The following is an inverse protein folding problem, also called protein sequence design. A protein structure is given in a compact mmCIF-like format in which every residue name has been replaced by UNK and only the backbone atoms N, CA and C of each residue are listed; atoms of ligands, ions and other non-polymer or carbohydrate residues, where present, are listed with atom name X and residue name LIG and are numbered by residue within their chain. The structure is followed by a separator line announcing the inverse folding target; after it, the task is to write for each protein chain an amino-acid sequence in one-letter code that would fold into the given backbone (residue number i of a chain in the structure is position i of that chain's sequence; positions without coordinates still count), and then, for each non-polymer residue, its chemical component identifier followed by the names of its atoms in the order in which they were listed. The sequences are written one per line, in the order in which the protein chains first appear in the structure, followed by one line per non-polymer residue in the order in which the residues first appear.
data_IF_825734848236
#
_entry.id   IF_825734848236
#
_cell.length_a   1.000
_cell.length_b   1.000
_cell.length_c   1.000
_cell.angle_alpha   90.00
_cell.angle_beta   90.00
_cell.angle_gamma   90.00
#
_symmetry.space_group_name_H-M   'P 1'
#
loop_
_entity.id
_entity.type
_entity.pdbx_description
1 polymer ?
#
# COMPACT_ATOMS: atom_id res chain seq x y z
N UNK A 1 -15.00 17.83 23.67
CA UNK A 1 -13.69 18.77 23.80
C UNK A 1 -13.59 18.84 22.38
N UNK A 2 -12.94 20.20 22.13
CA UNK A 2 -11.90 20.74 20.62
C UNK A 2 -10.93 19.43 21.14
N UNK A 3 -10.55 18.90 19.83
CA UNK A 3 -9.20 18.14 19.66
C UNK A 3 -8.46 19.35 19.22
N UNK A 4 -7.58 19.34 20.63
CA UNK A 4 -6.13 20.21 20.20
C UNK A 4 -4.92 19.59 19.11
N UNK A 5 -4.87 20.35 18.14
CA UNK A 5 -3.83 19.93 17.31
C UNK A 5 -2.65 20.13 17.69
N UNK A 6 -1.58 19.31 17.99
CA UNK A 6 -0.58 19.41 18.35
C UNK A 6 0.31 19.04 17.22
N UNK A 7 0.62 19.47 16.15
CA UNK A 7 1.34 19.29 14.98
C UNK A 7 1.48 20.50 14.43
N UNK A 8 2.49 21.02 13.86
CA UNK A 8 2.86 22.09 13.24
C UNK A 8 2.11 22.13 11.85
N UNK A 9 1.70 22.96 11.53
CA UNK A 9 1.56 23.03 9.74
C UNK A 9 2.14 23.78 9.41
N UNK A 10 2.99 23.02 8.11
CA UNK A 10 3.86 23.48 6.85
C UNK A 10 3.36 24.38 6.07
N UNK A 11 2.15 23.99 5.70
CA UNK A 11 1.09 25.05 5.14
C UNK A 11 2.21 23.75 3.55
N UNK A 12 2.33 24.91 2.25
CA UNK A 12 2.50 24.22 0.79
C UNK A 12 3.82 23.82 1.14
N UNK A 13 4.20 23.69 1.87
CA UNK A 13 5.82 22.72 2.39
C UNK A 13 5.34 21.59 2.74
N UNK A 14 4.46 21.06 3.14
CA UNK A 14 4.09 19.91 3.94
C UNK A 14 4.17 18.87 2.47
N UNK A 15 4.19 19.36 0.73
CA UNK A 15 3.86 18.11 -0.30
C UNK A 15 5.37 17.80 -0.23
N UNK A 16 6.11 18.97 -0.42
CA UNK A 16 7.58 18.55 -0.74
C UNK A 16 8.18 17.98 0.81
N UNK A 17 8.19 18.61 1.47
CA UNK A 17 8.82 17.27 2.88
C UNK A 17 8.13 16.18 2.94
N UNK A 18 6.98 15.91 2.70
CA UNK A 18 6.37 14.70 2.50
C UNK A 18 6.87 13.96 1.07
N UNK A 19 6.60 14.04 0.27
CA UNK A 19 7.70 13.95 -1.40
C UNK A 19 8.79 13.03 -0.94
N UNK A 20 10.14 13.92 0.00
CA UNK A 20 11.46 13.51 0.09
C UNK A 20 11.42 12.60 1.05
N UNK A 21 10.31 13.13 2.22
CA UNK A 21 10.96 12.14 3.64
C UNK A 21 10.50 10.55 3.23
N UNK A 22 9.43 10.41 2.59
CA UNK A 22 9.18 8.94 2.16
C UNK A 22 10.06 8.39 1.12
N UNK A 23 10.06 9.32 0.05
CA UNK A 23 11.02 8.44 -1.38
C UNK A 23 12.93 8.35 -0.40
N UNK A 24 13.24 9.37 0.56
CA UNK A 24 14.28 8.61 1.24
C UNK A 24 14.19 8.30 2.56
N UNK A 25 13.29 7.42 2.73
CA UNK A 25 12.55 6.59 3.22
C UNK A 25 13.18 7.16 5.24
N UNK A 26 13.05 8.32 5.50
CA UNK A 26 13.93 9.21 6.65
C UNK A 26 13.24 8.84 7.83
N UNK A 27 11.83 8.72 7.86
CA UNK A 27 10.88 8.37 9.17
C UNK A 27 10.00 6.50 9.49
N UNK A 28 11.43 5.50 8.75
CA UNK A 28 10.93 4.51 8.56
C UNK A 28 10.99 4.17 10.39
N UNK A 29 10.44 2.55 10.57
CA UNK A 29 10.99 2.05 11.52
C UNK A 29 12.54 2.24 12.14
N UNK A 30 13.28 1.61 10.95
CA UNK A 30 15.03 1.68 10.86
C UNK A 30 15.26 2.71 11.40
N UNK A 31 14.91 4.06 11.42
CA UNK A 31 15.56 5.23 11.18
C UNK A 31 14.76 5.82 12.87
N UNK A 32 13.43 6.09 13.49
CA UNK A 32 13.21 6.46 14.16
C UNK A 32 12.16 5.61 15.44
N UNK A 33 12.54 4.51 15.14
CA UNK A 33 11.58 3.16 15.68
C UNK A 33 10.30 3.11 15.38
N UNK A 34 9.40 2.41 15.73
CA UNK A 34 8.53 1.96 15.46
C UNK A 34 7.16 2.87 16.53
N UNK A 35 7.14 3.97 16.26
CA UNK A 35 7.15 5.17 16.89
C UNK A 35 5.37 4.93 17.48
N UNK A 36 4.23 3.97 16.36
CA UNK A 36 3.12 3.91 16.71
C UNK A 36 2.59 2.48 17.70
N UNK A 37 3.84 2.05 17.80
CA UNK A 37 3.98 0.75 18.39
C UNK A 37 4.51 1.38 19.80
N UNK A 38 5.33 2.18 20.00
CA UNK A 38 5.61 2.76 20.83
C UNK A 38 4.95 3.77 22.33
N UNK A 39 4.22 4.41 21.54
CA UNK A 39 3.32 5.53 21.59
C UNK A 39 2.10 4.52 22.05
N UNK A 40 1.56 3.65 21.85
CA UNK A 40 0.52 3.20 22.94
C UNK A 40 0.69 2.18 24.29
N UNK A 41 2.80 1.92 23.60
CA UNK A 41 3.05 1.31 24.72
C UNK A 41 2.93 2.14 26.19
N UNK A 42 3.42 3.72 25.43
CA UNK A 42 3.21 4.38 26.39
C UNK A 42 2.24 4.94 26.97
N UNK A 43 1.03 4.96 26.41
CA UNK A 43 -0.10 5.74 26.66
C UNK A 43 0.17 7.06 27.31
N UNK A 44 0.96 8.30 26.47
CA UNK A 44 1.09 9.27 27.34
C UNK A 44 0.08 10.38 26.98
N UNK A 45 -0.09 11.02 28.66
CA UNK A 45 -1.27 11.90 28.93
C UNK A 45 -0.92 13.64 28.26
N UNK A 46 0.25 13.74 27.88
CA UNK A 46 0.66 15.14 27.07
C UNK A 46 1.91 14.51 26.08
N UNK A 47 2.46 15.74 25.36
CA UNK A 47 2.84 16.16 24.22
C UNK A 47 4.41 15.68 24.93
N UNK A 48 4.76 16.38 26.20
CA UNK A 48 5.91 16.32 26.92
C UNK A 48 6.46 15.20 27.58
N UNK A 49 5.48 14.67 28.39
CA UNK A 49 5.92 13.40 27.99
C UNK A 49 5.87 12.07 27.46
N UNK A 50 5.16 12.16 25.71
CA UNK A 50 4.99 11.46 25.22
C UNK A 50 6.90 11.71 24.40
N UNK A 51 7.32 13.09 24.54
CA UNK A 51 8.77 13.31 23.96
C UNK A 51 10.12 12.52 24.99
N UNK A 52 10.03 12.82 26.35
CA UNK A 52 10.48 11.84 27.47
C UNK A 52 10.70 10.50 27.15
N UNK A 53 9.72 9.93 26.98
CA UNK A 53 9.47 8.56 27.43
C UNK A 53 9.83 7.76 25.91
N UNK A 54 9.89 8.78 24.98
CA UNK A 54 10.30 7.87 23.59
C UNK A 54 11.66 8.48 23.65
N UNK A 55 12.75 9.54 24.07
CA UNK A 55 14.21 9.22 24.14
C UNK A 55 14.57 8.74 25.12
N UNK A 56 14.07 8.38 26.23
CA UNK A 56 14.28 7.21 27.10
C UNK A 56 13.83 6.15 26.56
N UNK A 57 13.09 5.55 25.92
CA UNK A 57 12.94 4.12 25.67
C UNK A 57 13.15 3.57 23.93
N UNK A 58 13.33 4.23 22.90
CA UNK A 58 13.22 4.14 22.10
C UNK A 58 14.02 3.86 21.26
N UNK A 59 14.59 2.71 20.04
CA UNK A 59 15.64 1.97 19.29
C UNK A 59 15.18 2.24 17.97
N UNK A 60 16.12 2.26 17.02
CA UNK A 60 15.69 1.97 15.66
C UNK A 60 15.33 0.78 15.57
N UNK A 61 14.32 -0.04 14.56
CA UNK A 61 13.52 -1.29 14.27
C UNK A 61 14.99 -2.41 13.24
N UNK A 62 15.81 -2.59 13.59
CA UNK A 62 16.88 -2.47 12.51
C UNK A 62 17.79 -3.95 13.07
N UNK A 63 18.81 -4.17 12.39
CA UNK A 63 19.36 -5.78 12.64
C UNK A 63 20.51 -5.16 14.04
N UNK A 64 20.42 -3.71 14.02
CA UNK A 64 21.26 -3.22 14.94
C UNK A 64 20.64 -2.36 15.85
N UNK A 65 20.06 -2.35 17.11
CA UNK A 65 19.14 -1.52 17.49
C UNK A 65 20.04 -0.45 18.29
N UNK A 66 19.77 1.25 17.68
CA UNK A 66 20.12 2.16 18.26
C UNK A 66 19.38 2.77 18.87
N UNK A 67 19.91 3.57 19.91
CA UNK A 67 19.32 4.31 21.10
C UNK A 67 18.47 5.68 20.25
N UNK A 68 17.58 5.43 20.06
CA UNK A 68 17.14 7.60 19.20
C UNK A 68 17.22 8.39 20.34
N UNK A 69 18.00 9.35 19.72
CA UNK A 69 18.15 10.72 20.54
C UNK A 69 18.15 11.99 19.80
N UNK A 70 17.92 13.15 20.78
CA UNK A 70 17.33 14.60 19.59
C UNK A 70 18.40 14.34 18.22
N UNK A 71 20.04 13.66 18.75
CA UNK A 71 20.65 14.71 17.44
C UNK A 71 20.63 13.43 16.38
N UNK A 72 19.82 12.21 16.54
CA UNK A 72 19.70 11.15 15.43
C UNK A 72 18.70 12.33 14.77
N UNK A 73 17.35 12.36 15.32
CA UNK A 73 16.15 13.82 14.49
C UNK A 73 16.57 14.72 14.01
N UNK A 74 17.73 15.50 14.49
CA UNK A 74 18.03 16.47 14.04
C UNK A 74 19.01 16.15 12.23
N UNK A 75 19.82 15.11 12.61
CA UNK A 75 20.64 14.64 11.82
C UNK A 75 19.66 14.32 10.13
N UNK A 76 18.31 13.44 10.87
CA UNK A 76 17.37 13.09 9.95
C UNK A 76 16.72 14.22 9.09
N UNK A 77 17.02 15.54 10.14
CA UNK A 77 16.35 16.94 9.21
C UNK A 77 16.77 17.00 8.48
N UNK A 78 18.56 17.28 9.04
CA UNK A 78 19.58 17.89 7.78
C UNK A 78 19.69 17.17 6.87
N UNK A 79 19.38 15.78 6.38
CA UNK A 79 19.63 14.81 5.58
C UNK A 79 18.35 15.34 4.53
N UNK A 80 16.97 15.29 5.54
CA UNK A 80 15.76 15.46 4.76
C UNK A 80 15.88 16.93 3.91
N UNK A 81 16.82 18.13 4.43
CA UNK A 81 17.06 19.19 3.64
C UNK A 81 18.32 19.21 2.66
N UNK A 82 19.36 18.70 2.69
CA UNK A 82 20.12 18.08 1.67
C UNK A 82 19.45 17.21 0.14
N UNK A 83 18.57 16.49 0.88
CA UNK A 83 18.06 15.15 -0.72
C UNK A 83 17.19 16.40 -1.12
N UNK A 84 16.16 17.38 0.02
CA UNK A 84 15.16 18.45 -1.00
C UNK A 84 15.88 19.46 -1.85
N UNK A 85 16.77 20.30 -1.16
CA UNK A 85 17.80 21.27 -1.70
C UNK A 85 19.02 20.83 -3.31
N UNK A 86 19.58 19.55 -2.92
CA UNK A 86 20.68 19.18 -3.90
C UNK A 86 20.11 18.38 -4.94
N UNK A 87 18.83 17.61 -4.82
CA UNK A 87 18.67 16.45 -5.42
C UNK A 87 17.04 17.45 -5.94
N UNK A 88 15.81 17.07 -5.18
CA UNK A 88 14.42 17.24 -5.29
C UNK A 88 14.22 18.51 -6.39
N UNK A 89 14.65 19.61 -5.62
CA UNK A 89 14.59 20.65 -6.29
C UNK A 89 15.13 21.20 -7.41
N UNK A 90 16.40 20.97 -8.19
CA UNK A 90 17.16 20.73 -9.29
C UNK A 90 16.55 19.82 -9.99
N UNK A 91 15.96 18.50 -9.52
CA UNK A 91 14.99 17.35 -10.76
C UNK A 91 14.16 18.29 -11.09
N UNK A 92 12.87 18.94 -10.15
CA UNK A 92 11.52 18.83 -10.10
C UNK A 92 12.12 20.64 -10.94
N UNK A 93 12.86 21.75 -10.82
CA UNK A 93 12.72 22.42 -11.74
C UNK A 93 12.85 22.74 -13.55
N UNK A 94 14.20 21.15 -13.55
CA UNK A 94 14.50 20.65 -14.70
C UNK A 94 12.88 20.26 -15.09
N UNK A 95 12.29 19.11 -14.80
CA UNK A 95 10.70 19.28 -15.22
C UNK A 95 10.05 19.28 -15.36
N UNK A 96 9.74 20.52 -14.93
CA UNK A 96 8.98 22.11 -15.04
C UNK A 96 9.27 23.00 -16.18
N UNK A 97 10.60 22.58 -16.48
CA UNK A 97 11.38 23.82 -17.62
C UNK A 97 10.94 23.14 -18.84
N UNK A 98 10.70 21.91 -18.46
CA UNK A 98 10.46 21.20 -19.97
C UNK A 98 9.12 20.58 -19.92
N UNK A 99 8.47 20.48 -19.05
CA UNK A 99 7.04 20.37 -19.24
C UNK A 99 6.35 21.05 -20.34
N UNK A 100 5.43 20.34 -21.29
CA UNK A 100 4.91 20.32 -22.45
C UNK A 100 3.39 20.38 -22.27
N UNK A 101 2.54 20.76 -22.90
CA UNK A 101 0.97 20.99 -22.87
C UNK A 101 0.79 19.33 -23.57
N UNK A 102 1.91 18.85 -24.61
CA UNK A 102 1.60 17.09 -25.44
C UNK A 102 2.28 16.24 -24.43
N UNK A 103 3.05 16.49 -23.41
CA UNK A 103 3.20 15.69 -22.29
C UNK A 103 2.19 15.34 -21.43
N UNK A 104 1.47 16.52 -21.15
CA UNK A 104 0.28 16.60 -20.14
C UNK A 104 -1.28 15.59 -21.35
N UNK A 105 -1.50 15.93 -22.36
CA UNK A 105 -1.79 15.41 -22.99
C UNK A 105 -1.73 13.78 -23.27
N UNK A 106 -0.61 13.30 -23.74
CA UNK A 106 -0.17 12.31 -23.74
C UNK A 106 -0.07 11.15 -22.16
N UNK A 107 -0.36 11.90 -21.18
CA UNK A 107 -0.16 11.34 -20.18
C UNK A 107 -1.45 10.88 -20.23
N UNK A 108 -2.50 12.03 -20.17
CA UNK A 108 -3.91 11.51 -19.73
C UNK A 108 -4.51 10.43 -20.90
N UNK A 109 -4.34 10.26 -21.99
CA UNK A 109 -4.00 9.57 -23.50
C UNK A 109 -3.91 8.28 -22.70
N UNK A 110 -2.39 8.12 -21.99
CA UNK A 110 -1.42 7.15 -21.93
C UNK A 110 -2.46 6.04 -20.27
N UNK A 111 -2.53 7.06 -19.55
CA UNK A 111 -3.46 6.59 -18.57
C UNK A 111 -4.60 6.08 -18.85
N UNK A 112 -5.62 6.95 -19.37
CA UNK A 112 -6.78 6.09 -19.97
C UNK A 112 -6.94 5.08 -21.04
N UNK A 113 -6.35 4.74 -22.13
CA UNK A 113 -6.37 3.92 -23.15
C UNK A 113 -5.39 2.62 -22.84
N UNK A 114 -3.64 2.86 -22.62
CA UNK A 114 -2.86 2.44 -22.29
C UNK A 114 -2.86 0.95 -21.33
N UNK A 115 -2.54 2.27 -20.21
CA UNK A 115 -2.46 1.75 -18.87
C UNK A 115 -3.69 0.83 -18.48
N UNK A 116 -5.03 1.46 -19.19
CA UNK A 116 -6.42 0.45 -18.92
C UNK A 116 -6.12 -0.71 -19.42
N UNK A 117 -6.07 -0.64 -20.61
CA UNK A 117 -5.40 -1.79 -22.09
C UNK A 117 -4.85 -2.81 -20.85
N UNK A 118 -3.20 -2.52 -20.40
CA UNK A 118 -2.37 -3.22 -20.36
C UNK A 118 -2.59 -4.18 -18.67
N UNK A 119 -3.89 -3.30 -17.87
CA UNK A 119 -4.15 -3.70 -16.65
C UNK A 119 -5.28 -5.30 -16.86
N UNK A 120 -6.35 -4.70 -17.74
CA UNK A 120 -7.06 -5.87 -18.64
C UNK A 120 -6.17 -6.98 -18.94
N UNK A 121 -5.23 -6.54 -19.32
CA UNK A 121 -4.82 -8.21 -20.21
C UNK A 121 -3.76 -8.60 -19.01
N UNK A 122 -3.27 -7.83 -18.50
CA UNK A 122 -2.31 -8.22 -17.11
C UNK A 122 -3.39 -9.23 -15.99
N UNK A 123 -4.64 -8.76 -15.49
CA UNK A 123 -5.75 -8.89 -14.49
C UNK A 123 -6.19 -10.45 -15.35
N UNK A 124 -6.26 -10.28 -16.70
CA UNK A 124 -7.04 -11.37 -17.33
C UNK A 124 -5.64 -12.55 -17.18
N UNK A 125 -4.59 -12.48 -17.76
CA UNK A 125 -3.61 -13.27 -17.64
C UNK A 125 -3.59 -14.03 -16.25
N UNK A 126 -3.38 -13.33 -15.18
CA UNK A 126 -3.47 -13.61 -13.72
C UNK A 126 -4.30 -14.68 -13.43
N UNK A 127 -5.64 -14.70 -13.84
CA UNK A 127 -6.63 -15.37 -13.48
C UNK A 127 -6.64 -16.71 -14.66
N UNK A 128 -7.22 -16.21 -16.29
CA UNK A 128 -6.75 -17.37 -17.40
C UNK A 128 -5.63 -18.37 -17.58
N UNK A 129 -4.33 -17.62 -17.03
CA UNK A 129 -3.57 -18.36 -17.15
C UNK A 129 -2.38 -18.71 -16.25
N UNK A 130 -3.24 -18.69 -15.08
CA UNK A 130 -2.56 -18.68 -13.74
C UNK A 130 -3.57 -19.69 -12.92
N UNK A 131 -4.09 -18.95 -12.48
CA UNK A 131 -5.57 -19.08 -10.99
C UNK A 131 -6.24 -20.30 -11.70
N UNK A 132 -7.19 -20.17 -12.88
CA UNK A 132 -7.56 -21.22 -13.57
C UNK A 132 -7.12 -22.78 -13.83
N UNK A 133 -6.34 -22.51 -14.08
CA UNK A 133 -4.97 -23.62 -14.33
C UNK A 133 -5.03 -24.32 -12.96
N UNK A 134 -5.00 -23.69 -11.91
CA UNK A 134 -5.02 -24.58 -10.61
C UNK A 134 -6.07 -25.09 -10.05
N UNK A 135 -7.33 -24.22 -10.32
CA UNK A 135 -8.25 -24.25 -10.27
C UNK A 135 -9.21 -24.62 -11.14
N UNK A 136 -8.97 -25.81 -12.13
CA UNK A 136 -10.34 -26.07 -12.90
C UNK A 136 -11.58 -26.37 -13.10
N UNK A 137 -12.49 -26.25 -11.96
CA UNK A 137 -13.54 -26.46 -11.24
C UNK A 137 -13.97 -25.16 -11.11
N UNK A 138 -13.14 -24.33 -11.16
CA UNK A 138 -13.89 -23.27 -11.02
C UNK A 138 -14.13 -22.14 -11.91
N UNK A 139 -15.98 -21.77 -11.58
CA UNK A 139 -15.66 -20.70 -12.82
C UNK A 139 -15.35 -18.95 -12.26
N UNK A 140 -14.27 -18.49 -12.89
CA UNK A 140 -13.96 -17.26 -12.81
C UNK A 140 -15.26 -16.42 -13.60
N UNK A 141 -15.12 -15.18 -13.23
CA UNK A 141 -16.34 -14.07 -13.98
C UNK A 141 -15.67 -12.52 -13.19
N UNK A 142 -15.91 -11.81 -14.18
CA UNK A 142 -15.12 -10.56 -13.94
C UNK A 142 -16.24 -9.43 -12.82
N UNK A 143 -15.74 -8.91 -12.01
CA UNK A 143 -16.30 -8.21 -11.24
C UNK A 143 -17.73 -7.00 -11.84
N UNK A 144 -18.60 -7.32 -11.38
CA UNK A 144 -19.46 -5.83 -11.67
C UNK A 144 -18.84 -4.39 -11.48
N UNK A 145 -19.10 -3.37 -12.12
CA UNK A 145 -18.63 -1.76 -11.95
C UNK A 145 -18.69 -1.89 -10.68
N UNK A 146 -19.47 -1.90 -9.94
CA UNK A 146 -19.90 -1.82 -8.31
C UNK A 146 -18.80 -2.45 -7.06
N UNK A 147 -18.83 -3.74 -7.44
CA UNK A 147 -17.66 -5.08 -6.65
C UNK A 147 -16.55 -4.09 -7.24
N UNK A 148 -16.03 -3.75 -8.42
CA UNK A 148 -14.79 -3.47 -8.87
C UNK A 148 -14.19 -2.10 -8.13
N UNK A 149 -14.84 -1.19 -8.59
CA UNK A 149 -14.65 0.50 -8.48
C UNK A 149 -14.72 0.63 -6.38
N UNK A 150 -16.00 -0.19 -6.13
CA UNK A 150 -16.58 0.45 -4.61
C UNK A 150 -15.31 -0.53 -3.72
N UNK A 151 -15.62 -1.78 -3.86
CA UNK A 151 -15.05 -3.19 -3.54
C UNK A 151 -13.66 -3.29 -3.51
N UNK A 152 -12.49 -2.79 -4.60
CA UNK A 152 -11.50 -3.78 -4.67
C UNK A 152 -11.42 -4.59 -4.70
N UNK A 153 -12.28 -5.54 -5.84
CA UNK A 153 -12.14 -6.99 -6.53
C UNK A 153 -12.76 -7.22 -7.83
N UNK A 154 -11.91 -7.64 -8.15
CA UNK A 154 -11.81 -7.65 -9.29
C UNK A 154 -12.17 -8.49 -10.42
N UNK A 155 -12.64 -10.06 -9.95
CA UNK A 155 -12.33 -11.20 -10.13
C UNK A 155 -13.44 -11.85 -8.98
N UNK A 156 -14.59 -12.60 -9.44
CA UNK A 156 -15.34 -13.93 -8.24
C UNK A 156 -14.83 -15.08 -9.06
N UNK A 157 -14.67 -16.44 -8.47
CA UNK A 157 -14.44 -17.63 -8.00
C UNK A 157 -15.08 -17.98 -7.79
N UNK A 158 -16.58 -19.01 -8.52
CA UNK A 158 -17.87 -19.18 -8.21
C UNK A 158 -17.75 -20.74 -7.56
N UNK A 159 -18.39 -21.18 -6.83
CA UNK A 159 -18.13 -22.18 -6.21
C UNK A 159 -20.32 -22.65 -5.55
N UNK A 160 -20.80 -23.10 -6.12
CA UNK A 160 -22.11 -23.75 -6.43
C UNK A 160 -22.64 -22.28 -6.15
N UNK A 161 -23.35 -21.58 -4.99
CA UNK A 161 -24.16 -20.50 -4.43
C UNK A 161 -23.21 -19.76 -3.97
N UNK A 162 -21.99 -19.86 -3.85
CA UNK A 162 -21.07 -19.01 -3.00
C UNK A 162 -20.12 -18.60 -4.01
N UNK A 163 -19.60 -17.41 -3.56
CA UNK A 163 -17.88 -17.05 -4.54
C UNK A 163 -16.64 -16.57 -3.66
N UNK A 164 -15.80 -16.71 -3.88
CA UNK A 164 -14.61 -15.95 -3.55
C UNK A 164 -14.29 -15.23 -4.10
N UNK A 165 -13.56 -13.73 -3.75
CA UNK A 165 -13.02 -12.76 -4.42
C UNK A 165 -12.14 -13.03 -4.56
N UNK A 166 -11.30 -12.22 -5.69
CA UNK A 166 -9.58 -11.83 -6.23
C UNK A 166 -9.78 -10.54 -6.15
N UNK A 167 -8.56 -9.99 -6.02
CA UNK A 167 -8.05 -8.54 -5.99
C UNK A 167 -6.07 -8.24 -6.26
N UNK A 168 -6.33 -8.28 -7.75
CA UNK A 168 -4.69 -8.40 -8.66
C UNK A 168 -4.43 -6.92 -8.32
N UNK A 169 -3.23 -6.83 -7.92
CA UNK A 169 -2.59 -5.69 -7.86
C UNK A 169 -0.84 -5.84 -8.24
N UNK A 170 -0.80 -5.13 -9.52
CA UNK A 170 0.25 -5.29 -9.78
C UNK A 170 1.43 -4.68 -9.24
N UNK A 171 2.49 -5.03 -8.92
CA UNK A 171 3.67 -4.68 -8.22
C UNK A 171 5.30 -4.36 -9.04
N UNK A 172 5.64 -3.44 -8.61
CA UNK A 172 6.70 -3.32 -9.73
C UNK A 172 7.86 -4.31 -9.00
N UNK A 173 8.92 -4.75 -9.64
CA UNK A 173 10.02 -5.93 -9.29
C UNK A 173 10.79 -5.07 -7.56
N UNK A 174 10.83 -3.48 -7.34
CA UNK A 174 11.29 -3.13 -6.49
C UNK A 174 10.10 -2.44 -5.28
N UNK A 175 8.68 -2.81 -5.28
CA UNK A 175 8.17 -2.66 -4.28
C UNK A 175 8.39 -3.79 -3.02
N UNK A 176 8.74 -3.56 -1.82
CA UNK A 176 8.44 -3.94 -0.87
C UNK A 176 7.54 -4.68 -0.60
N UNK A 177 7.14 -5.54 -0.73
CA UNK A 177 6.16 -6.27 -0.52
C UNK A 177 5.31 -6.48 1.02
N UNK A 178 6.20 -5.76 2.03
CA UNK A 178 6.07 -6.37 3.61
C UNK A 178 5.06 -4.62 4.19
N UNK A 179 4.96 -3.79 3.29
CA UNK A 179 3.87 -2.79 3.32
C UNK A 179 2.45 -2.43 3.13
N UNK A 180 2.02 -3.77 2.14
CA UNK A 180 0.87 -3.34 1.98
C UNK A 180 0.34 -3.44 3.04
N UNK A 181 -0.48 -2.08 3.82
CA UNK A 181 -1.75 -1.87 4.72
C UNK A 181 -2.98 -1.92 3.56
N UNK A 182 -4.01 -2.99 4.06
CA UNK A 182 -5.42 -2.72 3.45
C UNK A 182 -6.13 -1.64 4.01
N UNK A 183 -6.32 -0.41 3.16
CA UNK A 183 -6.86 0.58 3.54
C UNK A 183 -8.12 0.06 4.56
N UNK A 184 -8.76 0.85 5.30
CA UNK A 184 -9.94 0.58 5.51
C UNK A 184 -11.24 0.49 4.97
N UNK A 185 -11.12 1.40 4.06
CA UNK A 185 -11.91 0.79 3.15
C UNK A 185 -11.93 -0.37 2.80
N UNK A 186 -11.08 -0.50 1.86
CA UNK A 186 -10.75 -2.00 1.10
C UNK A 186 -10.90 -3.08 2.46
N UNK A 187 -10.68 -3.27 3.62
CA UNK A 187 -11.22 -4.37 4.72
C UNK A 187 -12.49 -4.36 4.98
N UNK A 188 -13.56 -2.76 5.52
CA UNK A 188 -14.79 -2.76 4.98
C UNK A 188 -15.25 -3.87 3.75
N UNK A 189 -14.88 -3.28 2.63
CA UNK A 189 -15.45 -3.92 1.25
C UNK A 189 -15.24 -5.42 1.52
N UNK A 190 -14.56 -5.77 1.87
CA UNK A 190 -13.83 -7.55 2.21
C UNK A 190 -15.16 -8.34 3.02
N UNK A 191 -15.35 -7.23 4.04
CA UNK A 191 -16.06 -8.06 5.24
C UNK A 191 -17.49 -7.94 4.67
N UNK A 192 -18.02 -6.99 3.55
CA UNK A 192 -19.22 -7.09 2.92
C UNK A 192 -19.32 -7.88 1.80
N UNK A 193 -18.26 -8.07 1.19
CA UNK A 193 -17.82 -9.51 -0.03
C UNK A 193 -18.61 -10.68 0.85
N UNK A 194 -17.73 -11.17 1.73
CA UNK A 194 -17.96 -11.98 2.28
C UNK A 194 -18.99 -12.37 3.14
N UNK A 195 -19.92 -10.94 3.84
CA UNK A 195 -21.26 -11.28 3.94
C UNK A 195 -22.12 -11.59 2.67
N UNK A 196 -21.98 -11.44 2.11
CA UNK A 196 -22.97 -11.50 0.94
C UNK A 196 -22.86 -13.17 0.20
N UNK A 197 -21.85 -13.26 0.12
CA UNK A 197 -21.27 -14.71 -1.01
C UNK A 197 -20.60 -15.75 -0.34
N UNK A 198 -20.40 -15.16 1.06
CA UNK A 198 -19.67 -16.15 1.93
C UNK A 198 -18.45 -16.72 1.37
N UNK A 199 -17.24 -16.37 0.73
CA UNK A 199 -16.30 -16.38 0.39
C UNK A 199 -15.49 -15.20 1.00
N UNK A 200 -14.11 -15.17 0.98
CA UNK A 200 -13.08 -14.65 1.68
C UNK A 200 -12.59 -13.72 0.31
N UNK A 201 -12.10 -12.85 0.48
CA UNK A 201 -10.82 -11.81 -0.90
C UNK A 201 -9.73 -11.88 -0.57
N UNK A 202 -9.02 -12.43 -1.62
CA UNK A 202 -7.47 -12.70 -1.73
C UNK A 202 -7.26 -11.45 -2.63
N UNK A 203 -5.93 -11.08 -2.30
CA UNK A 203 -4.89 -10.07 -2.45
C UNK A 203 -4.21 -10.85 -3.41
N UNK A 204 -3.54 -10.73 -5.02
CA UNK A 204 -2.65 -11.67 -5.95
C UNK A 204 -1.54 -10.39 -5.77
N UNK A 205 -0.89 -10.20 -5.80
CA UNK A 205 0.30 -9.44 -6.13
C UNK A 205 1.05 -10.39 -7.70
N UNK A 206 0.81 -9.54 -8.76
CA UNK A 206 1.68 -9.73 -10.06
C UNK A 206 2.84 -9.22 -10.25
N UNK A 207 3.93 -9.83 -11.17
CA UNK A 207 5.14 -8.94 -11.85
C UNK A 207 5.14 -9.53 -13.59
N UNK A 208 4.71 -9.19 -14.37
CA UNK A 208 4.43 -9.63 -15.29
C UNK A 208 3.63 -10.36 -15.90
N UNK A 209 2.16 -10.49 -14.90
CA UNK A 209 1.88 -11.67 -15.14
C UNK A 209 1.89 -13.12 -13.88
N UNK A 210 3.05 -12.86 -13.38
CA UNK A 210 3.31 -14.21 -12.52
C UNK A 210 2.96 -13.68 -11.41
N UNK A 211 2.47 -14.50 -10.31
CA UNK A 211 1.80 -14.66 -9.26
C UNK A 211 2.97 -14.54 -7.97
N UNK A 212 3.56 -13.47 -7.73
CA UNK A 212 4.71 -13.31 -6.25
C UNK A 212 4.47 -13.54 -5.08
N UNK A 213 3.04 -13.61 -4.74
CA UNK A 213 2.61 -14.10 -3.34
C UNK A 213 1.57 -15.63 -3.32
N UNK A 214 2.98 -16.59 -3.64
CA UNK A 214 2.26 -18.26 -3.90
C UNK A 214 1.69 -18.62 -2.91
N UNK A 215 1.48 -17.98 -1.95
CA UNK A 215 1.34 -18.47 -0.56
C UNK A 215 -0.26 -18.00 -0.51
N UNK A 216 -0.56 -17.40 -1.57
CA UNK A 216 -2.23 -16.90 -1.37
C UNK A 216 -3.02 -17.84 -1.98
N UNK A 217 -2.24 -18.74 -3.11
CA UNK A 217 -3.20 -20.07 -3.96
C UNK A 217 -2.95 -20.95 -2.86
N UNK A 218 -2.22 -21.68 -1.92
CA UNK A 218 -2.27 -22.37 -0.86
C UNK A 218 -3.89 -22.01 0.19
N UNK A 219 -4.07 -20.59 0.18
CA UNK A 219 -4.89 -19.98 0.77
C UNK A 219 -6.39 -19.96 0.30
N UNK A 220 -6.53 -19.97 -1.46
CA UNK A 220 -7.40 -19.80 -1.73
C UNK A 220 -8.05 -21.57 -1.79
N UNK A 221 -7.08 -22.31 -1.86
CA UNK A 221 -7.79 -23.94 -1.63
C UNK A 221 -7.81 -24.15 -0.50
N UNK A 222 -7.45 -23.97 0.38
CA UNK A 222 -8.00 -23.82 1.86
C UNK A 222 -9.67 -23.17 2.03
N UNK A 223 -9.59 -22.40 1.65
CA UNK A 223 -10.86 -21.29 1.21
C UNK A 223 -12.19 -22.26 0.24
N UNK A 224 -11.70 -22.86 -0.66
CA UNK A 224 -12.14 -23.73 -1.51
C UNK A 224 -12.88 -25.20 -0.29
N UNK A 225 -11.77 -25.37 0.02
CA UNK A 225 -12.66 -26.81 1.17
C UNK A 225 -13.54 -26.09 2.02
N UNK A 226 -13.08 -25.07 2.70
CA UNK A 226 -14.31 -24.51 3.41
C UNK A 226 -15.45 -24.83 3.10
N UNK A 227 -15.33 -23.84 1.80
CA UNK A 227 -17.07 -23.51 1.16
C UNK A 227 -17.80 -24.69 0.27
N UNK A 228 -17.17 -25.66 0.45
CA UNK A 228 -17.43 -26.78 -0.24
C UNK A 228 -17.99 -27.89 0.82
N UNK A 229 -17.47 -27.64 2.36
CA UNK A 229 -17.93 -28.30 3.75
C UNK A 229 -19.35 -27.43 3.62
N UNK A 230 -19.95 -26.51 3.60
CA UNK A 230 -21.00 -25.45 4.06
C UNK A 230 -21.99 -25.34 2.99
#
# INVERSE_FOLDING_TARGET
MKNKRYSKDFGKKEKVLNYACQTYQLSRPNKVGAVMALIRECQPKSTEEWEKWYFEKAYTDGKTPVKITKEILQELGERLHVKITKIVIPEWQEAFRNLTLQDCVDYISNLTIQRTYDGFIREKSVITDNIAKKFPEIKFEESDPELDHAGDIDYLGHIGTKAFGIQIKPVTANANFGNYSATERMKASFCDFEAKYGGKVFVVFSVDDEIKNTEVLEAIKKELARLKKK
#
